data_IF_062162849981
#
_entry.id   IF_062162849981
#
_cell.length_a   1.000
_cell.length_b   1.000
_cell.length_c   1.000
_cell.angle_alpha   90.00
_cell.angle_beta   90.00
_cell.angle_gamma   90.00
#
_symmetry.space_group_name_H-M   'P 1'
#
loop_
_entity.id
_entity.type
_entity.pdbx_description
1 polymer ?
#
# COMPACT_ATOMS: atom_id res chain seq x y z
N UNK A 1 25.38 5.54 5.65
CA UNK A 1 25.66 4.57 4.58
C UNK A 1 25.12 5.05 3.21
N UNK A 2 25.41 4.51 2.00
CA UNK A 2 24.85 5.24 0.74
C UNK A 2 23.86 4.87 0.23
N UNK A 3 22.62 5.25 -0.03
CA UNK A 3 21.76 4.05 -0.77
C UNK A 3 22.02 3.42 -1.67
N UNK A 4 23.34 3.54 -2.47
CA UNK A 4 23.99 2.48 -3.45
C UNK A 4 24.31 1.33 -2.73
N UNK A 5 24.63 0.77 -1.25
CA UNK A 5 24.98 0.07 -0.54
C UNK A 5 23.91 -0.48 -0.24
N UNK A 6 22.52 -0.37 -0.46
CA UNK A 6 21.24 -1.16 -0.18
C UNK A 6 20.82 -2.33 -1.31
N UNK A 7 20.11 -3.12 -1.41
CA UNK A 7 19.26 -3.73 -2.89
C UNK A 7 18.19 -3.55 -3.16
N UNK A 8 19.04 -1.75 -4.17
CA UNK A 8 18.14 -1.38 -4.87
C UNK A 8 18.73 -1.39 -6.61
N UNK A 9 17.62 -1.47 -6.96
CA UNK A 9 18.03 -1.36 -8.93
C UNK A 9 18.73 0.31 -9.00
N UNK A 10 19.27 0.04 -9.96
CA UNK A 10 20.41 1.39 -10.67
C UNK A 10 18.73 2.71 -10.75
N UNK A 11 17.69 2.02 -11.90
CA UNK A 11 17.16 3.07 -12.15
C UNK A 11 16.19 3.66 -10.70
N UNK A 12 16.39 2.48 -9.84
CA UNK A 12 15.76 3.43 -8.28
C UNK A 12 16.57 4.43 -8.34
N UNK A 13 17.83 4.10 -7.58
CA UNK A 13 18.96 5.00 -7.44
C UNK A 13 19.06 6.34 -7.98
N UNK A 14 18.69 6.17 -9.14
CA UNK A 14 18.61 7.37 -10.34
C UNK A 14 17.45 8.17 -10.05
N UNK A 15 16.48 7.94 -9.21
CA UNK A 15 14.95 8.47 -9.32
C UNK A 15 15.77 9.19 -7.67
N UNK A 16 16.01 8.08 -7.03
CA UNK A 16 16.27 9.09 -5.20
C UNK A 16 17.65 10.24 -5.85
N UNK A 17 18.17 10.20 -6.93
CA UNK A 17 19.39 11.22 -6.91
C UNK A 17 18.83 12.61 -7.43
N UNK A 18 17.75 12.36 -8.59
CA UNK A 18 16.87 13.32 -9.48
C UNK A 18 15.82 13.77 -7.67
N UNK A 19 15.83 13.12 -6.79
CA UNK A 19 14.22 13.74 -5.95
C UNK A 19 15.82 14.27 -4.97
N UNK A 20 17.00 14.41 -5.03
CA UNK A 20 17.88 15.11 -3.67
C UNK A 20 18.25 13.94 -2.99
N UNK A 21 17.40 12.42 -2.80
CA UNK A 21 17.86 12.14 -2.04
C UNK A 21 19.54 10.84 -1.79
N UNK A 22 19.80 11.58 -0.54
CA UNK A 22 21.18 11.34 -0.86
C UNK A 22 21.83 10.22 0.37
N UNK A 23 21.45 10.04 0.81
CA UNK A 23 21.88 8.92 1.98
C UNK A 23 20.09 8.58 2.63
N UNK A 24 20.44 7.29 2.91
CA UNK A 24 18.98 6.83 3.81
C UNK A 24 19.11 7.02 5.40
N UNK A 25 17.51 7.74 5.46
CA UNK A 25 17.34 7.54 6.61
C UNK A 25 17.76 6.21 7.87
N UNK A 26 18.12 6.40 9.17
CA UNK A 26 18.20 5.75 10.51
C UNK A 26 16.84 4.08 10.04
N UNK A 27 15.85 4.56 10.08
CA UNK A 27 14.91 3.44 9.48
C UNK A 27 14.78 2.72 8.24
N UNK A 28 15.49 3.62 7.15
CA UNK A 28 15.66 3.21 5.70
C UNK A 28 16.79 2.11 6.37
N UNK A 29 17.65 2.48 6.56
CA UNK A 29 19.02 1.79 6.69
C UNK A 29 18.89 0.12 7.15
N UNK A 30 17.84 0.64 8.56
CA UNK A 30 17.31 -0.80 8.97
C UNK A 30 16.43 -1.71 8.04
N UNK A 31 15.62 -1.12 7.81
CA UNK A 31 14.33 -1.63 7.06
C UNK A 31 14.72 -2.21 5.93
N UNK A 32 14.84 -1.66 4.97
CA UNK A 32 15.23 -2.26 3.19
C UNK A 32 15.63 -3.14 3.19
N UNK A 33 16.85 -3.28 3.37
CA UNK A 33 17.59 -4.56 3.53
C UNK A 33 16.35 -5.99 4.21
N UNK A 34 16.09 -5.82 4.98
CA UNK A 34 15.35 -6.82 5.84
C UNK A 34 14.10 -7.22 4.66
N UNK A 35 12.78 -6.24 4.17
CA UNK A 35 11.89 -5.95 3.80
C UNK A 35 12.29 -6.86 2.22
N UNK A 36 13.47 -6.42 1.63
CA UNK A 36 14.17 -6.85 0.64
C UNK A 36 14.10 -8.78 0.69
N UNK A 37 14.33 -9.07 1.85
CA UNK A 37 15.12 -10.38 2.14
C UNK A 37 13.60 -11.32 1.92
N UNK A 38 12.00 -11.11 1.96
CA UNK A 38 11.01 -11.47 2.12
C UNK A 38 10.80 -11.62 3.98
N UNK A 39 11.20 -10.67 4.70
CA UNK A 39 11.15 -10.64 6.05
C UNK A 39 9.72 -9.88 6.55
N UNK A 40 8.84 -10.04 7.39
CA UNK A 40 7.67 -9.18 7.83
C UNK A 40 8.32 -8.34 9.01
N UNK A 41 8.50 -7.36 8.28
CA UNK A 41 9.15 -5.80 9.21
C UNK A 41 7.75 -4.82 10.14
N UNK A 42 8.10 -4.95 11.47
CA UNK A 42 7.15 -3.66 12.43
C UNK A 42 7.82 -2.71 12.18
N UNK A 43 7.36 -1.40 12.20
CA UNK A 43 8.27 -0.89 12.40
C UNK A 43 7.80 0.59 13.30
N UNK A 44 8.44 1.38 13.75
CA UNK A 44 8.28 2.02 15.04
C UNK A 44 8.82 3.11 15.05
N UNK A 45 8.56 5.15 14.67
CA UNK A 45 9.13 5.69 14.54
C UNK A 45 8.72 6.52 14.54
N UNK A 46 9.04 7.83 14.69
CA UNK A 46 8.38 9.20 14.37
C UNK A 46 7.52 9.75 12.86
N UNK A 47 6.92 10.52 13.29
CA UNK A 47 6.58 11.42 11.17
C UNK A 47 7.98 11.75 10.90
N UNK A 48 8.05 12.19 9.95
CA UNK A 48 9.30 12.77 9.25
C UNK A 48 10.40 11.96 8.73
N UNK A 49 10.31 10.41 9.97
CA UNK A 49 11.88 9.62 10.38
C UNK A 49 11.73 8.96 8.36
N UNK A 50 11.37 9.17 7.48
CA UNK A 50 11.69 8.46 6.11
C UNK A 50 11.06 7.43 5.77
N UNK A 51 9.90 6.76 6.85
CA UNK A 51 9.29 5.93 6.66
C UNK A 51 8.88 5.61 5.42
N UNK A 52 8.11 6.62 4.73
CA UNK A 52 7.44 6.13 3.27
C UNK A 52 8.43 5.60 2.16
N UNK A 53 9.41 5.80 1.96
CA UNK A 53 10.53 5.32 1.28
C UNK A 53 10.79 4.17 1.94
N UNK A 54 11.04 3.82 2.94
CA UNK A 54 11.24 2.54 4.09
C UNK A 54 10.48 1.71 3.59
N UNK A 55 9.10 1.49 3.20
CA UNK A 55 8.49 0.54 2.72
C UNK A 55 8.19 1.37 0.82
N UNK A 56 8.41 2.03 0.31
CA UNK A 56 7.73 1.71 -0.74
C UNK A 56 9.29 1.48 -2.17
N UNK A 57 10.39 1.83 -1.54
CA UNK A 57 11.64 1.03 -2.33
C UNK A 57 11.06 -0.35 -2.32
N UNK A 58 11.24 -1.00 -1.13
CA UNK A 58 11.47 -2.48 -1.04
C UNK A 58 9.54 -3.22 -1.91
N UNK A 59 8.75 -2.59 -1.76
CA UNK A 59 7.70 -2.89 -2.76
C UNK A 59 8.41 -2.84 -3.78
N UNK A 60 8.48 -1.73 -4.46
CA UNK A 60 8.75 -1.77 -5.65
C UNK A 60 10.21 -2.70 -6.64
N UNK A 61 11.29 -2.84 -5.91
CA UNK A 61 11.98 -3.72 -5.75
C UNK A 61 11.71 -5.26 -5.69
N UNK A 62 10.21 -5.78 -4.97
CA UNK A 62 10.21 -7.31 -4.59
C UNK A 62 9.66 -7.58 -6.21
N UNK A 63 8.12 -5.92 -6.69
CA UNK A 63 7.68 -6.49 -7.88
C UNK A 63 8.83 -6.93 -9.02
N UNK A 64 9.69 -5.90 -8.90
CA UNK A 64 10.60 -5.84 -10.22
C UNK A 64 11.14 -7.37 -10.18
N UNK A 65 10.99 -7.92 -9.32
CA UNK A 65 12.09 -9.73 -9.22
C UNK A 65 11.41 -10.55 -9.75
N UNK A 66 9.92 -10.43 -9.91
CA UNK A 66 8.98 -11.37 -10.01
C UNK A 66 9.59 -12.05 -11.95
N UNK A 67 8.89 -13.62 -11.20
CA UNK A 67 9.87 -14.01 -12.91
C UNK A 67 9.31 -13.66 -13.72
N UNK A 68 7.81 -13.60 -13.94
CA UNK A 68 6.60 -12.66 -15.14
C UNK A 68 6.23 -11.29 -14.35
N UNK A 69 6.21 -10.71 -15.23
CA UNK A 69 5.19 -8.96 -15.37
C UNK A 69 3.76 -10.29 -14.72
N UNK A 70 3.22 -9.39 -14.47
CA UNK A 70 1.75 -9.22 -13.43
C UNK A 70 0.77 -8.65 -14.88
N UNK A 71 0.27 -9.14 -14.83
CA UNK A 71 -0.91 -8.60 -15.64
C UNK A 71 -1.77 -7.73 -15.21
N UNK A 72 -2.41 -6.81 -16.46
CA UNK A 72 -3.06 -5.88 -15.51
C UNK A 72 -4.06 -5.73 -14.34
N UNK A 73 -4.74 -6.44 -14.75
CA UNK A 73 -5.72 -7.22 -13.62
C UNK A 73 -4.99 -7.72 -12.34
N UNK A 74 -4.17 -8.06 -12.33
CA UNK A 74 -3.13 -8.38 -10.89
C UNK A 74 -2.72 -7.40 -10.42
N UNK A 75 -2.89 -7.53 -9.07
CA UNK A 75 -2.42 -7.11 -7.71
C UNK A 75 -0.92 -7.73 -7.04
N UNK A 76 0.05 -6.48 -7.02
CA UNK A 76 1.03 -7.12 -6.53
C UNK A 76 1.79 -6.56 -5.28
N UNK A 77 0.67 -5.28 -4.67
CA UNK A 77 1.36 -4.40 -3.63
C UNK A 77 -0.29 -3.72 -3.11
N UNK A 78 -0.55 -3.83 -2.00
CA UNK A 78 -1.62 -3.00 -1.45
C UNK A 78 -1.03 -2.29 -0.31
N UNK A 79 -1.21 -0.70 -0.26
CA UNK A 79 -0.34 0.11 0.95
C UNK A 79 -1.65 0.54 1.49
N UNK A 80 -2.33 0.11 2.95
CA UNK A 80 -2.91 0.73 3.77
C UNK A 80 -2.91 2.08 4.20
N UNK A 81 -3.54 2.88 4.01
CA UNK A 81 -3.38 4.04 4.98
C UNK A 81 -4.57 4.85 5.90
N UNK A 82 -4.63 5.58 6.92
CA UNK A 82 -5.88 5.86 7.50
C UNK A 82 -6.62 6.93 6.98
N UNK A 83 -6.10 8.04 5.87
CA UNK A 83 -6.91 9.18 6.00
C UNK A 83 -6.36 9.74 3.94
N UNK A 84 -7.45 9.83 3.51
CA UNK A 84 -7.25 9.99 2.23
C UNK A 84 -5.94 11.21 1.77
N UNK A 85 -5.89 11.98 2.52
CA UNK A 85 -4.25 12.75 2.63
C UNK A 85 -3.01 11.80 2.96
N UNK A 86 -2.98 11.33 3.65
CA UNK A 86 -1.83 10.41 3.97
C UNK A 86 -2.15 9.02 3.05
N UNK A 87 -2.56 8.91 2.40
CA UNK A 87 -2.72 8.04 0.95
C UNK A 87 -2.17 8.68 0.01
N UNK A 88 -3.15 9.58 -0.33
CA UNK A 88 -2.46 10.27 -1.37
C UNK A 88 -0.94 10.83 -1.44
N UNK A 89 -0.34 11.13 -0.58
CA UNK A 89 1.23 11.70 -0.18
C UNK A 89 2.01 10.38 -0.39
N UNK A 90 1.60 9.39 0.61
CA UNK A 90 2.16 7.87 -0.44
C UNK A 90 1.98 7.71 -1.97
N UNK A 91 1.19 7.97 -2.23
CA UNK A 91 0.92 7.61 -3.70
C UNK A 91 1.49 8.60 -4.59
N UNK A 92 1.79 9.79 -4.35
CA UNK A 92 2.51 11.02 -4.80
C UNK A 92 4.46 10.66 -4.96
N UNK A 93 4.68 9.76 -3.59
CA UNK A 93 5.70 9.84 -3.51
C UNK A 93 6.28 8.18 -4.03
N UNK A 94 5.33 7.54 -4.22
CA UNK A 94 5.61 5.92 -4.95
C UNK A 94 6.05 6.20 -6.12
N UNK A 95 4.87 7.24 -7.20
CA UNK A 95 4.98 7.49 -8.78
C UNK A 95 6.27 7.17 -9.17
N UNK A 96 7.05 8.25 -8.98
CA UNK A 96 8.37 7.94 -9.71
C UNK A 96 9.12 6.37 -9.33
N UNK A 97 9.40 5.99 -8.40
CA UNK A 97 9.73 4.52 -8.14
C UNK A 97 9.09 3.68 -8.97
N UNK A 98 8.10 3.71 -8.99
CA UNK A 98 6.80 2.51 -9.61
C UNK A 98 7.50 2.67 -11.21
N UNK A 99 7.29 3.74 -11.94
CA UNK A 99 7.60 4.52 -13.09
C UNK A 99 8.74 4.03 -13.35
N UNK A 100 9.98 3.24 -12.47
CA UNK A 100 11.24 2.90 -12.34
C UNK A 100 10.79 1.25 -13.63
N UNK A 101 9.94 0.40 -13.23
CA UNK A 101 9.62 -0.46 -13.78
C UNK A 101 8.40 -0.31 -15.13
N UNK A 102 8.54 -0.31 -16.01
CA UNK A 102 7.92 -0.20 -17.13
C UNK A 102 6.72 -0.53 -17.03
N UNK A 103 6.25 -2.22 -16.59
CA UNK A 103 4.90 -2.40 -16.78
C UNK A 103 4.21 -2.55 -15.28
N UNK A 104 4.95 -1.86 -14.00
CA UNK A 104 4.32 -1.28 -13.03
C UNK A 104 3.10 -0.47 -13.13
N UNK A 105 1.88 -0.45 -12.38
CA UNK A 105 1.09 0.95 -12.45
C UNK A 105 0.63 0.79 -10.51
N UNK A 106 0.39 2.20 -10.24
CA UNK A 106 -0.07 2.48 -9.16
C UNK A 106 -1.39 3.39 -9.35
N UNK A 107 -2.51 2.57 -8.47
CA UNK A 107 -3.39 3.35 -8.67
C UNK A 107 -3.80 3.66 -6.92
N UNK A 108 -4.63 5.47 -7.37
CA UNK A 108 -5.02 5.32 -5.77
C UNK A 108 -6.28 5.51 -5.77
N UNK A 109 -6.69 4.79 -4.05
CA UNK A 109 -7.90 4.57 -4.04
C UNK A 109 -8.62 5.13 -2.63
N UNK A 110 -8.88 6.31 -3.08
CA UNK A 110 -9.58 7.13 -1.50
C UNK A 110 -10.47 7.51 -1.68
N UNK A 111 -11.52 7.81 -0.49
CA UNK A 111 -12.92 7.85 -1.02
C UNK A 111 -13.16 9.48 -1.33
N UNK A 112 -14.76 9.63 -2.02
CA UNK A 112 -15.11 11.20 -2.26
C UNK A 112 -15.01 11.14 -3.70
N UNK A 113 -15.02 10.02 -4.47
CA UNK A 113 -15.03 10.11 -6.08
C UNK A 113 -16.13 8.89 -5.80
N UNK A 114 -16.85 8.65 -7.37
CA UNK A 114 -18.02 7.77 -7.30
C UNK A 114 -16.83 6.37 -7.72
N UNK A 115 -16.93 5.08 -7.14
CA UNK A 115 -16.45 4.15 -7.39
C UNK A 115 -16.37 3.15 -8.60
N UNK A 116 -17.15 4.10 -9.31
CA UNK A 116 -17.22 3.12 -11.04
C UNK A 116 -15.76 4.08 -12.01
N UNK A 117 -15.66 4.90 -11.36
CA UNK A 117 -14.70 5.86 -12.01
C UNK A 117 -13.09 5.25 -11.63
N UNK A 118 -13.18 4.94 -10.21
CA UNK A 118 -12.23 3.92 -9.48
C UNK A 118 -11.53 2.34 -10.65
N UNK A 119 -12.86 1.72 -10.74
CA UNK A 119 -13.11 0.38 -11.53
C UNK A 119 -12.49 0.72 -13.05
N UNK A 120 -13.21 1.85 -13.52
CA UNK A 120 -12.84 2.15 -14.99
C UNK A 120 -11.64 2.11 -14.73
N UNK A 121 -10.64 2.91 -14.43
CA UNK A 121 -9.47 3.16 -13.77
C UNK A 121 -8.97 1.99 -13.81
N UNK A 122 -8.89 1.30 -13.14
CA UNK A 122 -8.02 0.08 -13.01
C UNK A 122 -8.11 -1.22 -14.16
N UNK A 123 -9.07 -0.69 -14.63
CA UNK A 123 -9.71 -1.84 -15.94
C UNK A 123 -8.77 -1.00 -17.12
N UNK A 124 -8.79 0.00 -17.49
CA UNK A 124 -7.75 0.43 -18.73
C UNK A 124 -6.47 0.69 -18.35
N UNK A 125 -5.90 0.73 -17.29
CA UNK A 125 -4.31 0.94 -16.35
C UNK A 125 -4.19 0.00 -16.08
N UNK A 126 -4.51 -0.70 -14.93
CA UNK A 126 -4.12 -1.62 -14.23
C UNK A 126 -3.72 -1.01 -12.72
N UNK A 127 -3.63 -1.83 -11.47
CA UNK A 127 -3.22 -1.41 -10.01
C UNK A 127 -2.32 -2.19 -9.63
N UNK A 128 -1.20 -2.79 -10.25
CA UNK A 128 -0.44 -3.55 -9.35
C UNK A 128 0.10 -3.22 -8.16
N UNK A 129 0.29 -1.85 -7.69
CA UNK A 129 0.49 -1.44 -6.42
C UNK A 129 -0.45 -0.58 -6.52
N UNK A 130 -1.68 -0.81 -5.07
CA UNK A 130 -2.50 -0.25 -5.12
C UNK A 130 -2.27 1.00 -3.68
N UNK A 131 -2.55 2.22 -3.95
CA UNK A 131 -2.48 2.88 -2.19
C UNK A 131 -3.65 3.27 -2.01
N UNK A 132 -4.38 3.21 -0.70
CA UNK A 132 -6.17 4.13 -0.18
C UNK A 132 -5.97 3.52 0.85
N UNK A 133 -7.53 4.01 1.51
CA UNK A 133 -8.07 4.08 2.50
C UNK A 133 -8.95 2.43 2.66
N UNK A 134 -8.72 1.86 3.53
CA UNK A 134 -9.47 0.85 4.20
C UNK A 134 -10.99 0.58 3.09
N UNK A 135 -11.85 1.53 4.07
CA UNK A 135 -13.50 1.40 3.17
C UNK A 135 -13.70 1.79 1.82
N UNK A 136 -12.38 2.31 0.54
CA UNK A 136 -12.48 2.53 -0.44
C UNK A 136 -11.54 1.68 -0.88
N UNK A 137 -10.13 0.64 -0.96
CA UNK A 137 -10.34 -0.45 -1.54
C UNK A 137 -10.79 -1.98 -1.48
N UNK A 138 -11.90 -2.06 0.10
CA UNK A 138 -12.60 -2.77 0.30
C UNK A 138 -14.16 -2.64 -0.97
N UNK A 139 -14.34 -1.44 -1.06
CA UNK A 139 -15.70 -1.26 -1.84
C UNK A 139 -15.43 -1.27 -3.18
N UNK A 140 -14.12 -1.31 -3.55
CA UNK A 140 -13.64 -1.23 -4.79
C UNK A 140 -12.78 -2.89 -4.99
N UNK A 141 -12.81 -3.57 -4.37
CA UNK A 141 -12.28 -5.18 -4.36
C UNK A 141 -13.87 -6.19 -4.52
N UNK A 142 -15.01 -5.37 -4.00
CA UNK A 142 -16.26 -6.00 -3.94
C UNK A 142 -16.43 -5.51 -5.35
N UNK A 143 -16.63 -4.30 -5.93
CA UNK A 143 -17.46 -4.12 -7.41
C UNK A 143 -16.55 -4.68 -8.41
N UNK A 144 -15.16 -4.69 -8.50
CA UNK A 144 -14.32 -5.11 -9.03
C UNK A 144 -14.03 -6.69 -9.93
N UNK A 145 -14.91 -7.19 -9.98
CA UNK A 145 -14.70 -8.60 -10.15
C UNK A 145 -13.58 -9.28 -11.06
N UNK A 146 -13.24 -8.10 -12.01
CA UNK A 146 -11.88 -8.79 -12.95
C UNK A 146 -10.57 -8.39 -11.85
N UNK A 147 -10.33 -7.97 -10.67
CA UNK A 147 -9.60 -7.57 -9.92
C UNK A 147 -8.97 -9.05 -9.19
N UNK A 148 -7.74 -9.23 -9.62
CA UNK A 148 -7.14 -10.81 -8.93
C UNK A 148 -5.81 -10.11 -7.88
N UNK A 149 -6.12 -10.51 -6.60
CA UNK A 149 -5.38 -10.72 -5.52
C UNK A 149 -4.72 -11.53 -4.95
N UNK A 150 -4.54 -13.08 -6.08
CA UNK A 150 -3.83 -13.84 -5.55
C UNK A 150 -2.48 -13.54 -5.70
N UNK A 151 -2.12 -12.72 -6.29
CA UNK A 151 -0.55 -12.70 -7.01
C UNK A 151 -0.22 -11.25 -5.35
N UNK A 152 -0.97 -10.93 -4.72
CA UNK A 152 -0.19 -10.04 -3.63
C UNK A 152 1.03 -10.26 -3.30
N UNK A 153 1.92 -10.05 -2.95
CA UNK A 153 3.42 -10.32 -2.62
C UNK A 153 3.64 -9.65 -1.29
N UNK A 154 3.02 -8.44 -1.23
CA UNK A 154 2.62 -7.58 -0.10
C UNK A 154 2.17 -6.61 0.57
N UNK A 155 2.20 -6.23 2.07
CA UNK A 155 0.69 -5.61 2.33
C UNK A 155 1.07 -4.84 3.31
N UNK A 156 1.41 -3.81 3.32
CA UNK A 156 1.56 -2.47 4.03
C UNK A 156 0.40 -1.73 4.91
N UNK A 157 0.53 -1.73 6.22
CA UNK A 157 -0.36 -0.95 6.88
C UNK A 157 0.50 0.08 7.58
N UNK A 158 -0.06 1.64 7.05
CA UNK A 158 0.68 2.71 7.24
C UNK A 158 -0.07 3.03 8.69
N UNK A 159 0.50 3.58 9.40
CA UNK A 159 -0.07 4.01 10.55
C UNK A 159 -1.50 3.28 11.31
N UNK A 160 -1.06 1.88 11.00
CA UNK A 160 -1.08 0.82 12.27
C UNK A 160 -2.07 0.67 13.32
N UNK A 161 -1.94 1.85 14.53
CA UNK A 161 -2.35 1.82 15.37
C UNK A 161 -3.77 2.08 15.18
N UNK A 162 -3.54 3.51 14.25
CA UNK A 162 -4.50 4.49 13.67
C UNK A 162 -5.66 3.43 13.05
N UNK A 163 -4.92 2.80 12.08
CA UNK A 163 -6.37 1.67 11.18
C UNK A 163 -6.83 0.58 11.98
N UNK A 164 -6.01 0.41 13.64
CA UNK A 164 -6.78 -0.95 14.30
C UNK A 164 -8.09 -0.35 15.34
N UNK A 165 -7.53 1.06 15.55
CA UNK A 165 -8.54 2.17 16.44
C UNK A 165 -9.56 2.31 15.59
N UNK A 166 -9.58 2.39 14.82
CA UNK A 166 -10.88 2.45 13.04
C UNK A 166 -11.76 1.01 13.04
N UNK A 167 -10.81 0.59 12.95
CA UNK A 167 -11.73 -1.15 12.97
C UNK A 167 -12.39 -1.71 13.84
N UNK A 168 -12.14 -1.36 15.20
CA UNK A 168 -12.76 -1.19 16.27
C UNK A 168 -14.14 -0.80 16.72
N UNK A 169 -14.25 0.50 16.44
CA UNK A 169 -15.38 1.33 16.25
C UNK A 169 -16.73 0.59 15.15
N UNK A 170 -16.20 0.42 14.37
CA UNK A 170 -16.62 -0.54 13.04
C UNK A 170 -17.60 -1.57 13.78
N UNK A 171 -16.83 -2.47 14.24
CA UNK A 171 -16.87 -4.02 14.78
C UNK A 171 -18.20 -3.95 15.89
N UNK A 172 -18.03 -2.47 16.91
CA UNK A 172 -19.12 -2.30 17.94
C UNK A 172 -20.11 -1.67 16.99
N UNK A 173 -20.37 -1.25 15.99
CA UNK A 173 -21.60 -0.54 15.52
C UNK A 173 -22.49 -1.29 14.93
N UNK A 174 -21.41 -2.78 14.46
CA UNK A 174 -22.68 -3.60 13.70
C UNK A 174 -22.63 -4.91 14.69
N UNK A 175 -22.11 -5.19 16.07
CA UNK A 175 -22.72 -5.55 17.22
C UNK A 175 -23.69 -4.80 17.91
N UNK A 176 -24.24 -4.03 17.58
CA UNK A 176 -25.82 -2.95 18.13
C UNK A 176 -26.72 -3.07 17.53
N UNK A 177 -26.79 -3.46 16.49
CA UNK A 177 -28.35 -3.58 15.71
C UNK A 177 -28.61 -5.01 15.96
N UNK A 178 -27.95 -5.96 16.34
CA UNK A 178 -28.60 -7.35 16.98
C UNK A 178 -29.10 -7.47 18.27
N UNK A 179 -29.99 -6.97 18.80
CA UNK A 179 -30.95 -7.14 19.99
C UNK A 179 -31.67 -8.35 20.06
N UNK A 180 -31.42 -9.44 21.42
CA UNK A 180 -32.24 -10.55 21.59
C UNK A 180 -33.14 -10.19 22.31
N UNK A 181 -34.27 -10.01 21.58
CA UNK A 181 -35.83 -9.97 22.07
C UNK A 181 -36.17 -11.68 22.65
N UNK A 182 -35.69 -11.95 23.17
CA UNK A 182 -35.79 -13.28 24.71
C UNK A 182 -36.07 -12.69 25.35
N UNK A 183 -37.64 -12.69 25.67
CA UNK A 183 -38.56 -13.12 27.22
C UNK A 183 -39.38 -13.87 27.27
N UNK A 184 -39.27 -14.98 27.54
CA UNK A 184 -39.71 -15.66 28.83
C UNK A 184 -41.56 -15.88 29.06
N UNK A 185 -41.80 -17.33 28.67
CA UNK A 185 -42.56 -17.83 29.93
C UNK A 185 -44.32 -17.20 29.76
N UNK A 186 -44.77 -18.16 29.25
CA UNK A 186 -46.09 -18.86 30.22
C UNK A 186 -45.96 -20.32 29.60
#
# INVERSE_FOLDING_TARGET
MPFAALPLANEVLKVLEKQGFTEPTPVQEATIPLFCGNKDVAVDACTGSGKTLAFVLPVVERLRRLEQPLRRNQVGAIIVSPTRELARQIFDVAQPFVATVAWLQALLLVGGTDPAVDVAAFKEVGGHVLVGTPGRLDDIMQRCTTMDLRTVEVLVLDEADRLLDMGTVQCNADRSSGGPGAGRHA
#
